data_IF_473309635634
#
_entry.id   IF_473309635634
#
_cell.length_a   1.000
_cell.length_b   1.000
_cell.length_c   1.000
_cell.angle_alpha   90.00
_cell.angle_beta   90.00
_cell.angle_gamma   90.00
#
_symmetry.space_group_name_H-M   'P 1'
#
loop_
_entity.id
_entity.type
_entity.pdbx_description
1 polymer ?
#
# COMPACT_ATOMS: atom_id res chain seq x y z
N UNK A 1 5.71 -7.31 2.47
CA UNK A 1 4.45 -7.60 2.41
C UNK A 1 3.42 -6.90 3.29
N UNK A 2 2.48 -6.27 3.05
CA UNK A 2 1.70 -5.09 4.21
C UNK A 2 1.04 -6.25 4.77
N UNK A 3 0.60 -5.94 6.01
CA UNK A 3 -0.67 -6.11 6.76
C UNK A 3 -1.35 -5.82 7.55
N UNK A 4 -2.45 -5.41 7.37
CA UNK A 4 -3.44 -4.84 7.88
C UNK A 4 -3.69 -4.32 9.57
N UNK A 5 -3.22 -3.37 10.33
CA UNK A 5 -2.70 -3.47 11.45
C UNK A 5 -4.17 -3.41 12.32
N UNK A 6 -5.03 -3.54 11.84
CA UNK A 6 -6.79 -4.06 12.72
C UNK A 6 -6.98 -5.14 12.48
N UNK A 7 -6.52 -5.83 11.62
CA UNK A 7 -7.15 -7.44 11.68
C UNK A 7 -5.95 -8.59 11.33
N UNK A 8 -4.70 -8.43 11.20
CA UNK A 8 -3.71 -9.21 10.76
C UNK A 8 -3.69 -9.63 9.34
N UNK A 9 -5.05 -9.00 8.10
CA UNK A 9 -5.19 -9.77 6.44
C UNK A 9 -4.32 -9.24 5.85
N UNK A 10 -3.49 -9.56 4.59
CA UNK A 10 -2.87 -9.78 3.58
C UNK A 10 -2.81 -8.86 2.27
N UNK A 11 -4.37 -8.91 2.17
CA UNK A 11 -5.44 -8.36 1.20
C UNK A 11 -5.45 -6.75 1.20
N UNK A 12 -4.51 -6.20 1.14
CA UNK A 12 -4.41 -4.68 0.76
C UNK A 12 -4.66 -4.60 -0.57
N UNK A 13 -5.45 -2.97 -1.12
CA UNK A 13 -5.21 -2.40 -2.20
C UNK A 13 -4.82 -1.04 -2.32
N UNK A 14 -3.58 -0.81 -3.04
CA UNK A 14 -3.13 0.88 -2.95
C UNK A 14 -4.13 1.48 -3.33
N UNK A 15 -4.11 2.89 -2.64
CA UNK A 15 -4.98 4.19 -3.37
C UNK A 15 -4.55 4.92 -2.98
N UNK A 16 -4.19 5.76 -4.36
CA UNK A 16 -3.58 7.15 -4.20
C UNK A 16 -4.95 8.67 -5.23
N UNK A 17 -4.92 9.29 -4.26
CA UNK A 17 -5.71 10.67 -4.82
C UNK A 17 -5.18 11.62 -4.62
N UNK A 18 -5.43 13.07 -4.82
CA UNK A 18 -4.88 14.47 -4.86
C UNK A 18 -5.36 14.43 -2.75
N UNK A 19 -6.12 13.81 -2.52
CA UNK A 19 -6.75 14.11 -1.39
C UNK A 19 -6.30 13.36 0.30
N UNK A 20 -5.92 11.78 -0.36
CA UNK A 20 -6.19 10.46 0.07
C UNK A 20 -5.18 9.10 -0.19
N UNK A 21 -3.91 9.14 0.53
CA UNK A 21 -2.99 7.70 0.24
C UNK A 21 -3.06 7.13 1.26
N UNK A 22 -2.77 5.70 0.93
CA UNK A 22 -2.89 4.85 2.06
C UNK A 22 -3.12 3.55 1.41
N UNK A 23 -3.56 2.73 1.99
CA UNK A 23 -4.22 1.02 1.96
C UNK A 23 -5.52 0.43 2.25
N UNK A 24 -6.49 0.02 1.09
CA UNK A 24 -7.47 -0.64 2.53
C UNK A 24 -7.28 -1.85 2.09
N UNK A 25 -7.72 -2.79 3.37
CA UNK A 25 -7.70 -3.69 3.65
C UNK A 25 -9.21 -4.54 2.78
N UNK A 26 -8.97 -5.09 1.90
CA UNK A 26 -9.99 -6.17 1.13
C UNK A 26 -10.32 -7.49 1.63
N UNK A 27 -9.68 -8.09 3.35
CA UNK A 27 -10.31 -9.10 3.90
C UNK A 27 -11.50 -8.99 4.03
N UNK A 28 -12.56 -10.15 3.44
CA UNK A 28 -14.27 -9.50 4.15
C UNK A 28 -14.66 -9.19 5.21
N UNK A 29 -14.16 -9.71 6.48
CA UNK A 29 -14.37 -8.79 7.24
C UNK A 29 -13.59 -7.39 8.24
N UNK A 30 -12.45 -6.96 7.06
CA UNK A 30 -12.45 -5.59 7.86
C UNK A 30 -12.59 -4.38 6.93
N UNK A 31 -12.37 -4.17 5.82
CA UNK A 31 -12.85 -3.48 4.89
C UNK A 31 -11.91 -1.69 5.49
N UNK A 32 -10.75 -1.63 6.48
CA UNK A 32 -10.47 -0.87 6.99
C UNK A 32 -9.63 -0.05 6.22
N UNK A 33 -9.56 1.47 5.98
CA UNK A 33 -8.13 2.14 5.15
C UNK A 33 -7.24 2.76 6.57
N UNK A 34 -6.31 2.17 5.62
CA UNK A 34 -4.68 2.70 6.41
C UNK A 34 -3.68 4.10 5.85
N UNK A 35 -4.07 5.06 6.39
CA UNK A 35 -3.52 6.06 5.89
C UNK A 35 -1.92 6.13 5.93
N UNK A 36 -1.30 5.24 6.88
CA UNK A 36 0.06 5.02 7.27
C UNK A 36 0.36 4.02 6.35
N UNK A 37 -0.14 3.45 5.42
CA UNK A 37 0.87 2.50 4.49
C UNK A 37 0.73 3.60 3.25
N UNK A 38 1.51 4.38 3.32
CA UNK A 38 2.73 5.24 2.42
C UNK A 38 3.52 3.88 1.77
N UNK A 39 3.60 3.60 0.65
CA UNK A 39 4.02 2.96 -0.41
C UNK A 39 5.82 3.61 0.02
N UNK A 40 6.60 2.80 0.07
CA UNK A 40 7.91 3.51 -0.40
C UNK A 40 7.61 4.01 -1.62
N UNK A 41 8.49 5.16 -2.08
CA UNK A 41 8.15 5.98 -3.16
C UNK A 41 8.99 5.41 -4.26
N UNK A 42 9.69 4.33 -4.19
CA UNK A 42 10.62 3.65 -4.87
C UNK A 42 9.81 2.52 -6.15
N UNK A 43 8.68 2.10 -6.04
CA UNK A 43 8.02 1.64 -7.06
C UNK A 43 6.51 2.47 -7.48
N UNK A 44 6.47 3.97 -7.29
CA UNK A 44 5.10 4.72 -7.83
C UNK A 44 5.34 5.51 -9.28
N UNK A 45 6.95 5.03 -9.42
CA UNK A 45 7.24 5.84 -10.75
C UNK A 45 7.63 4.56 -11.67
N UNK A 46 8.02 4.69 -12.82
CA UNK A 46 8.65 4.03 -13.13
C UNK A 46 9.89 4.03 -13.66
N UNK A 47 11.04 4.18 -12.67
CA UNK A 47 12.64 4.12 -12.85
C UNK A 47 13.06 3.00 -12.03
N UNK A 48 13.15 1.68 -12.92
CA UNK A 48 13.59 0.73 -12.22
C UNK A 48 15.52 1.14 -11.65
N UNK A 49 15.77 0.63 -10.89
CA UNK A 49 17.18 1.23 -10.37
C UNK A 49 18.30 0.05 -11.81
N UNK A 50 18.94 0.67 -12.65
CA UNK A 50 19.85 -0.39 -13.08
C UNK A 50 20.86 -1.12 -12.51
N UNK A 51 20.77 -2.20 -12.86
CA UNK A 51 22.19 -2.79 -12.34
C UNK A 51 23.52 -2.36 -12.52
N UNK A 52 24.42 -2.08 -11.20
CA UNK A 52 25.71 -1.75 -10.93
C UNK A 52 26.63 -2.34 -12.12
N UNK A 53 26.89 -1.08 -12.59
CA UNK A 53 27.95 -2.04 -14.04
C UNK A 53 29.36 -1.29 -13.08
#
# INVERSE_FOLDING_TARGET
MWTCPHCGGTRGFFFSDENLQGMLCLAPDCGRFDATAVLPAHEASGDAPLPPQ
#
